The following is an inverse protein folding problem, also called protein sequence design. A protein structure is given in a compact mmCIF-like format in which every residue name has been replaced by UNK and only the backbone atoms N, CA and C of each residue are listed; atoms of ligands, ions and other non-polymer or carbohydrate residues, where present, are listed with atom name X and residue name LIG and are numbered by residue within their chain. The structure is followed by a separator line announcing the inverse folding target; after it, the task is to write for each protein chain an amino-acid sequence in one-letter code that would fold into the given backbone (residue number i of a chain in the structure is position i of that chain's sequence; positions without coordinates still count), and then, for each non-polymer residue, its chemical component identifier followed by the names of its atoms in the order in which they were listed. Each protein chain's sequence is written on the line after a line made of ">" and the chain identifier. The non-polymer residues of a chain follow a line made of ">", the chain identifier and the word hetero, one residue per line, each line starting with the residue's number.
data_IF_974394163636
#
_entry.id   IF_974394163636
#
_cell.length_a   1.000
_cell.length_b   1.000
_cell.length_c   1.000
_cell.angle_alpha   90.00
_cell.angle_beta   90.00
_cell.angle_gamma   90.00
#
_symmetry.space_group_name_H-M   'P 1'
#
loop_
_entity.id
_entity.type
_entity.pdbx_description
1 polymer ?
#
# COMPACT_ATOMS: atom_id res chain seq x y z
N UNK A 1 -6.15 28.10 8.90
CA UNK A 1 -4.79 27.05 8.80
C UNK A 1 -5.05 25.76 8.50
N UNK A 2 -4.89 25.03 7.42
CA UNK A 2 -5.23 23.29 7.69
C UNK A 2 -3.69 22.78 7.46
N UNK A 3 -3.72 22.35 8.73
CA UNK A 3 -2.92 22.08 9.77
C UNK A 3 -2.87 20.30 9.42
N UNK A 4 -4.51 19.71 9.33
CA UNK A 4 -4.90 18.42 8.92
C UNK A 4 -4.18 17.85 7.30
N UNK A 5 -4.17 18.73 6.41
CA UNK A 5 -3.03 18.36 5.40
C UNK A 5 -2.24 18.54 4.93
N UNK A 6 -1.36 18.77 6.22
CA UNK A 6 0.07 19.25 5.89
C UNK A 6 0.85 17.63 6.93
N UNK A 7 -0.29 17.53 7.68
CA UNK A 7 0.18 16.10 8.57
C UNK A 7 0.14 15.07 7.82
N UNK A 8 -0.95 14.96 6.85
CA UNK A 8 -1.13 13.65 6.32
C UNK A 8 0.07 13.82 4.91
N UNK A 9 -0.01 14.85 4.63
CA UNK A 9 1.07 14.73 3.50
C UNK A 9 2.73 14.38 4.19
N UNK A 10 2.89 14.63 5.47
CA UNK A 10 3.81 14.78 6.07
C UNK A 10 4.25 12.63 6.29
N UNK A 11 3.00 12.19 6.82
CA UNK A 11 3.02 10.90 6.77
C UNK A 11 3.44 10.16 5.38
N UNK A 12 2.90 10.08 4.10
CA UNK A 12 3.24 9.82 3.31
C UNK A 12 4.31 9.63 2.52
N UNK A 13 5.07 10.84 3.21
CA UNK A 13 6.46 11.05 2.23
C UNK A 13 7.13 10.40 2.91
N UNK A 14 7.25 10.11 4.82
CA UNK A 14 7.92 9.15 5.41
C UNK A 14 7.61 8.04 5.05
N UNK A 15 6.31 7.39 4.85
CA UNK A 15 6.23 6.47 4.31
C UNK A 15 7.03 5.81 2.64
N UNK A 16 6.62 6.82 1.96
CA UNK A 16 7.54 6.84 0.70
C UNK A 16 8.88 6.88 0.60
N UNK A 17 9.68 7.68 1.59
CA UNK A 17 11.02 8.19 2.05
C UNK A 17 11.85 6.08 2.64
N UNK A 18 10.79 5.63 3.66
CA UNK A 18 11.07 4.45 4.48
C UNK A 18 10.78 2.94 3.61
N UNK A 19 10.18 3.22 2.41
CA UNK A 19 10.03 1.97 1.20
C UNK A 19 10.76 1.89 0.20
N UNK A 20 11.02 3.24 0.14
CA UNK A 20 12.64 3.80 -0.99
C UNK A 20 14.18 3.02 -0.47
N UNK A 21 14.53 3.48 0.80
CA UNK A 21 14.98 2.95 1.60
C UNK A 21 15.22 1.31 2.29
N UNK A 22 14.10 0.85 2.12
CA UNK A 22 14.21 -0.60 2.38
C UNK A 22 14.48 -1.39 0.93
N UNK A 23 13.57 -0.76 0.10
CA UNK A 23 13.66 -1.07 -1.09
C UNK A 23 15.34 -1.22 -1.81
N UNK A 24 16.27 0.09 -1.39
CA UNK A 24 17.95 -0.22 -1.85
C UNK A 24 18.38 -1.04 -1.18
N UNK A 25 17.99 -1.34 0.18
CA UNK A 25 18.65 -2.92 1.07
C UNK A 25 18.14 -4.00 0.40
N UNK A 26 17.14 -4.07 0.22
CA UNK A 26 17.00 -5.54 -0.88
C UNK A 26 17.22 -5.64 -1.28
N UNK A 27 17.45 -4.59 -2.63
CA UNK A 27 18.57 -5.02 -3.60
C UNK A 27 20.02 -5.50 -3.78
N UNK A 28 20.49 -4.27 -2.75
CA UNK A 28 21.71 -4.89 -2.41
C UNK A 28 22.21 -6.04 -1.43
N UNK A 29 21.08 -6.51 -0.75
CA UNK A 29 21.29 -7.97 -0.08
C UNK A 29 21.46 -9.06 -1.21
N UNK A 30 19.85 -8.67 -2.16
CA UNK A 30 20.16 -9.71 -2.99
C UNK A 30 21.27 -9.55 -3.99
N UNK A 31 21.88 -8.53 -4.50
CA UNK A 31 22.79 -8.44 -5.16
C UNK A 31 24.35 -9.52 -3.99
N UNK A 32 24.23 -8.86 -3.16
CA UNK A 32 25.43 -9.57 -2.22
C UNK A 32 25.17 -11.08 -1.90
N UNK A 33 23.59 -11.60 -1.76
CA UNK A 33 23.52 -12.81 -2.32
C UNK A 33 24.25 -13.60 -3.79
N UNK A 34 24.01 -13.13 -4.53
CA UNK A 34 23.74 -13.49 -5.68
C UNK A 34 25.55 -13.61 -5.88
N UNK A 35 26.53 -12.42 -5.62
CA UNK A 35 27.81 -12.67 -5.14
C UNK A 35 28.44 -13.93 -4.74
N UNK A 36 27.85 -14.39 -3.36
CA UNK A 36 28.34 -14.83 -3.07
C UNK A 36 27.75 -16.79 -3.15
N UNK A 37 26.93 -16.84 -3.59
CA UNK A 37 26.51 -17.67 -4.56
C UNK A 37 27.71 -17.96 -5.96
N UNK A 38 27.81 -17.20 -6.57
CA UNK A 38 28.77 -16.94 -7.32
C UNK A 38 30.86 -17.05 -6.83
N UNK A 39 30.64 -17.30 -5.71
CA UNK A 39 32.17 -17.32 -4.64
C UNK A 39 32.59 -15.96 -5.10
N UNK A 40 32.15 -14.92 -5.47
CA UNK A 40 33.15 -13.81 -5.09
C UNK A 40 32.76 -12.49 -4.38
N UNK A 41 32.43 -13.54 -3.14
CA UNK A 41 32.16 -12.84 -1.80
C UNK A 41 31.99 -13.88 -0.71
N UNK A 42 32.56 -13.11 -0.31
CA UNK A 42 32.29 -13.46 1.42
C UNK A 42 30.91 -14.22 1.45
N UNK A 43 30.58 -15.33 2.74
CA UNK A 43 28.74 -15.46 2.85
C UNK A 43 28.48 -14.04 3.82
N UNK A 44 27.36 -13.91 3.83
CA UNK A 44 26.66 -13.04 4.58
C UNK A 44 26.17 -13.52 6.21
N UNK A 45 26.66 -12.50 7.16
CA UNK A 45 26.50 -12.39 8.36
C UNK A 45 24.78 -13.02 8.94
N UNK A 46 24.59 -13.85 9.24
CA UNK A 46 23.04 -14.01 9.83
C UNK A 46 22.51 -12.59 10.23
N UNK A 47 23.71 -12.67 11.15
CA UNK A 47 23.16 -11.04 11.72
C UNK A 47 22.34 -9.95 10.83
N UNK A 48 22.84 -9.87 9.52
CA UNK A 48 22.40 -8.92 8.53
C UNK A 48 21.30 -9.35 8.21
N UNK A 49 21.09 -10.28 7.87
CA UNK A 49 19.78 -10.95 7.23
C UNK A 49 18.58 -10.92 8.34
N UNK A 50 18.81 -11.10 9.38
CA UNK A 50 17.93 -10.73 10.73
C UNK A 50 17.86 -9.28 11.19
N UNK A 51 18.38 -8.27 10.36
CA UNK A 51 18.16 -6.94 10.61
C UNK A 51 17.72 -6.75 9.63
N UNK A 52 17.97 -6.81 8.47
CA UNK A 52 17.15 -6.44 7.29
C UNK A 52 15.70 -7.24 7.60
N UNK A 53 15.78 -8.73 7.81
CA UNK A 53 14.25 -8.69 7.98
C UNK A 53 13.49 -8.14 9.20
N UNK A 54 14.07 -7.74 9.79
CA UNK A 54 13.57 -7.06 11.54
C UNK A 54 12.94 -5.84 10.75
N UNK A 55 13.81 -4.74 9.83
CA UNK A 55 13.02 -3.70 9.21
C UNK A 55 12.08 -3.57 8.59
N UNK A 56 12.11 -4.79 7.98
CA UNK A 56 10.83 -5.24 6.90
C UNK A 56 9.50 -5.29 7.68
N UNK A 57 9.31 -5.76 8.45
CA UNK A 57 8.21 -6.41 9.94
C UNK A 57 8.30 -5.02 10.24
N UNK A 58 9.04 -4.30 10.62
CA UNK A 58 8.69 -3.24 11.09
C UNK A 58 7.82 -2.26 10.07
N UNK A 59 8.38 -1.94 9.02
CA UNK A 59 7.48 -1.47 8.26
C UNK A 59 6.13 -1.46 7.96
N UNK A 60 6.35 -2.97 7.86
CA UNK A 60 5.06 -3.82 7.70
C UNK A 60 4.06 -3.53 8.69
N UNK A 61 4.74 -3.25 10.12
CA UNK A 61 3.11 -3.00 11.08
C UNK A 61 2.91 -1.65 10.82
N UNK A 62 3.74 -0.20 10.74
CA UNK A 62 3.96 0.91 10.63
C UNK A 62 2.24 0.80 9.39
N UNK A 63 2.93 0.13 8.45
CA UNK A 63 1.98 0.04 6.99
C UNK A 63 0.34 -0.53 7.72
N UNK A 64 0.75 -1.88 8.55
CA UNK A 64 -0.84 -2.00 9.21
C UNK A 64 -1.25 -0.75 9.51
N UNK A 65 -0.72 -0.34 10.79
CA UNK A 65 -1.31 0.70 11.89
C UNK A 65 -2.19 2.14 11.05
N UNK A 66 -1.39 2.29 9.65
CA UNK A 66 -1.60 3.63 8.97
C UNK A 66 -2.87 2.97 7.90
N UNK A 67 -3.32 1.81 8.03
CA UNK A 67 -4.56 1.61 7.27
C UNK A 67 -5.56 0.82 8.27
N UNK A 68 -5.10 0.84 9.42
CA UNK A 68 -6.45 0.50 10.35
C UNK A 68 -6.85 2.18 10.76
N UNK A 69 -6.23 3.19 11.00
CA UNK A 69 -6.21 4.58 11.25
C UNK A 69 -6.99 5.19 9.82
N UNK A 70 -6.85 4.86 8.80
CA UNK A 70 -7.58 5.21 7.92
C UNK A 70 -9.24 4.51 7.28
N UNK A 71 -8.93 3.48 7.73
CA UNK A 71 -10.04 2.23 7.88
C UNK A 71 -11.24 3.22 8.80
N UNK A 72 -10.71 3.33 10.17
CA UNK A 72 -10.99 4.08 11.72
C UNK A 72 -12.12 5.59 10.82
N UNK A 73 -11.05 6.17 10.62
CA UNK A 73 -11.15 7.96 9.56
C UNK A 73 -12.77 7.47 8.49
N UNK A 74 -12.68 6.60 8.20
CA UNK A 74 -13.25 6.27 6.60
C UNK A 74 -15.20 5.92 7.44
N UNK A 75 -14.99 5.36 9.01
CA UNK A 75 -16.40 4.95 9.77
C UNK A 75 -17.51 6.02 10.24
N UNK A 76 -16.38 7.37 10.32
CA UNK A 76 -17.06 8.28 11.12
C UNK A 76 -17.84 9.38 10.38
N UNK A 77 -17.51 9.20 8.94
CA UNK A 77 -18.11 10.01 7.67
C UNK A 77 -18.83 9.68 6.73
N UNK A 78 -19.76 8.33 7.83
CA UNK A 78 -20.60 7.52 7.41
C UNK A 78 -21.73 8.23 7.45
N UNK A 79 -22.09 9.94 7.26
CA UNK A 79 -23.62 10.37 7.52
C UNK A 79 -24.46 9.59 6.04
N UNK A 80 -25.59 9.13 6.59
CA UNK A 80 -26.77 8.85 5.57
C UNK A 80 -26.80 9.31 3.79
N UNK A 81 -25.83 8.31 3.81
CA UNK A 81 -25.99 8.58 1.91
C UNK A 81 -27.36 7.82 1.55
N UNK A 82 -28.11 8.30 1.36
CA UNK A 82 -29.61 8.02 1.24
C UNK A 82 -29.01 6.69 -0.32
N UNK A 83 -29.63 5.61 -0.26
CA UNK A 83 -29.32 4.19 -1.50
C UNK A 83 -30.61 5.13 -2.11
N UNK A 84 -30.44 5.69 -3.16
CA UNK A 84 -31.54 6.40 -4.08
C UNK A 84 -31.45 4.60 -4.73
N UNK A 85 -32.45 4.05 -5.44
CA UNK A 85 -32.82 3.07 -5.81
C UNK A 85 -32.37 3.02 -7.07
N UNK A 86 -31.54 2.23 -7.43
CA UNK A 86 -31.41 1.98 -9.31
C UNK A 86 -32.64 1.97 -10.52
N UNK A 87 -32.92 2.65 -10.62
CA UNK A 87 -34.01 2.96 -11.82
C UNK A 87 -33.54 2.04 -13.06
N UNK A 88 -34.41 0.98 -13.27
CA UNK A 88 -34.19 -0.14 -13.99
C UNK A 88 -33.69 0.29 -15.25
N UNK A 89 -32.97 -0.27 -16.05
CA UNK A 89 -32.84 0.98 -17.91
C UNK A 89 -34.16 0.83 -19.02
N UNK A 90 -33.97 1.69 -19.48
CA UNK A 90 -35.10 2.18 -20.52
C UNK A 90 -35.00 0.58 -21.70
N UNK A 91 -36.56 0.41 -21.78
CA UNK A 91 -36.84 -0.34 -22.80
C UNK A 91 -36.78 0.10 -23.96
N UNK A 92 -35.99 -0.27 -24.87
CA UNK A 92 -36.30 -0.08 -26.60
C UNK A 92 -35.77 -1.07 -27.34
N UNK A 93 -36.79 -1.57 -27.83
CA UNK A 93 -37.09 -2.55 -29.19
C UNK A 93 -38.63 -2.45 -29.81
N UNK A 94 -38.47 -1.37 -30.28
CA UNK A 94 -39.99 -1.19 -31.34
C UNK A 94 -39.15 -2.20 -32.39
N UNK A 95 -39.71 -2.75 -33.21
CA UNK A 95 -40.62 -3.29 -34.09
C UNK A 95 -40.64 -4.41 -34.63
N UNK A 96 -41.88 -4.66 -34.96
CA UNK A 96 -42.39 -5.04 -36.18
C UNK A 96 -44.21 -5.16 -36.32
N UNK A 97 -44.31 -4.92 -37.13
CA UNK A 97 -45.59 -3.92 -38.06
C UNK A 97 -46.33 -5.09 -37.84
N UNK A 98 -47.94 -4.59 -37.88
CA UNK A 98 -49.45 -5.18 -38.58
C UNK A 98 -49.49 -5.83 -39.61
N UNK A 99 -49.64 -7.02 -39.98
CA UNK A 99 -50.57 -7.49 -40.43
C UNK A 99 -51.26 -9.06 -40.13
#
# INVERSE_FOLDING_TARGET
>A
MNTVAADEWHDELVLVAELSSVNNQIARFVLRMLDTDAHRREQIAVADECRLGGRLVNLGYALQDRAVHRAAGRHRDGGSIAVAPCERGLTSAQSAKKC
#
